data_IF_368366957217
#
_entry.id   IF_368366957217
#
_cell.length_a   1.000
_cell.length_b   1.000
_cell.length_c   1.000
_cell.angle_alpha   90.00
_cell.angle_beta   90.00
_cell.angle_gamma   90.00
#
_symmetry.space_group_name_H-M   'P 1'
#
loop_
_entity.id
_entity.type
_entity.pdbx_description
1 polymer ?
#
# COMPACT_ATOMS: atom_id res chain seq x y z
N UNK A 1 29.09 3.68 10.20
CA UNK A 1 27.80 3.48 9.74
C UNK A 1 26.78 4.50 9.07
N UNK A 2 26.58 5.15 8.15
CA UNK A 2 24.97 5.71 7.12
C UNK A 2 23.88 5.60 8.62
N UNK A 3 23.53 6.78 8.70
CA UNK A 3 22.13 6.77 9.12
C UNK A 3 20.69 7.63 7.48
N UNK A 4 19.88 6.57 8.08
CA UNK A 4 18.95 7.23 7.09
C UNK A 4 17.95 7.25 8.01
N UNK A 5 16.71 8.36 7.83
CA UNK A 5 15.68 8.73 8.54
C UNK A 5 14.04 7.91 7.49
N UNK A 6 13.76 7.29 7.78
CA UNK A 6 12.45 6.21 7.47
C UNK A 6 11.20 7.06 8.02
N UNK A 7 10.69 8.03 7.18
CA UNK A 7 8.94 8.41 7.01
C UNK A 7 8.10 7.20 7.16
N UNK A 8 7.99 6.77 8.30
CA UNK A 8 7.23 5.75 8.68
C UNK A 8 5.86 6.22 8.47
N UNK A 9 4.74 5.88 7.55
CA UNK A 9 3.32 5.58 7.50
C UNK A 9 2.94 4.53 8.58
N UNK A 10 3.12 3.82 9.06
CA UNK A 10 2.63 2.60 10.42
C UNK A 10 2.43 3.46 11.15
N UNK A 11 3.44 3.91 11.79
CA UNK A 11 3.01 4.88 13.28
C UNK A 11 1.89 5.56 13.25
N UNK A 12 1.18 5.54 14.26
CA UNK A 12 0.09 6.30 14.72
C UNK A 12 -0.95 6.44 13.40
N UNK A 13 -0.55 5.13 12.15
CA UNK A 13 -1.95 4.90 11.19
C UNK A 13 -3.09 3.74 12.18
N UNK A 14 -4.57 3.68 11.79
CA UNK A 14 -5.21 3.11 11.84
C UNK A 14 -5.17 1.56 11.19
N UNK A 15 -4.87 2.16 10.43
CA UNK A 15 -4.71 0.82 9.46
C UNK A 15 -3.72 0.10 8.76
N UNK A 16 -3.53 -1.01 8.94
CA UNK A 16 -2.27 -2.38 9.70
C UNK A 16 -1.83 -2.68 8.23
N UNK A 17 -2.80 -1.89 6.93
CA UNK A 17 -2.28 -2.07 5.31
C UNK A 17 -0.74 -1.14 5.64
N UNK A 18 -0.66 -0.22 6.39
CA UNK A 18 0.37 0.45 6.01
C UNK A 18 1.66 -0.09 6.80
N UNK A 19 1.28 -1.09 7.54
CA UNK A 19 2.21 -1.66 8.19
C UNK A 19 3.08 -2.62 7.23
N UNK A 20 1.99 -3.28 6.48
CA UNK A 20 2.61 -4.33 5.22
C UNK A 20 3.47 -3.63 4.27
N UNK A 21 3.03 -2.12 4.25
CA UNK A 21 3.68 -1.37 2.99
C UNK A 21 5.01 -1.36 3.67
N UNK A 22 5.42 -0.62 5.19
CA UNK A 22 6.05 -0.35 5.88
C UNK A 22 7.47 -1.48 6.04
N UNK A 23 6.70 -2.86 6.16
CA UNK A 23 7.74 -4.46 6.11
C UNK A 23 8.58 -4.19 4.85
N UNK A 24 7.39 -4.53 3.51
CA UNK A 24 8.55 -4.39 2.60
C UNK A 24 9.48 -3.26 2.18
N UNK A 25 8.96 -1.94 2.51
CA UNK A 25 9.73 -0.49 2.15
C UNK A 25 11.23 -1.18 3.25
N UNK A 26 10.93 -1.46 4.58
CA UNK A 26 12.38 -1.83 5.07
C UNK A 26 13.24 -2.94 4.33
N UNK A 27 12.33 -4.26 4.15
CA UNK A 27 12.68 -5.42 3.59
C UNK A 27 13.89 -4.99 2.21
N UNK A 28 12.99 -4.26 1.46
CA UNK A 28 14.32 -3.72 -0.18
C UNK A 28 14.92 -2.32 0.64
N UNK A 29 15.56 -1.62 1.32
CA UNK A 29 15.72 -1.22 1.52
C UNK A 29 16.82 -1.65 2.24
N UNK A 30 17.16 -2.51 2.98
CA UNK A 30 17.92 -2.98 3.95
C UNK A 30 18.67 -4.18 2.65
N UNK A 31 18.05 -4.20 1.42
CA UNK A 31 18.95 -5.19 0.34
C UNK A 31 19.51 -3.93 -0.47
N UNK A 32 19.11 -3.12 -0.40
CA UNK A 32 19.84 -1.40 -0.86
C UNK A 32 21.10 -0.85 -0.12
N UNK A 33 21.31 -0.89 0.95
CA UNK A 33 22.03 0.00 2.05
C UNK A 33 22.04 -0.97 3.16
N UNK A 34 22.40 -1.97 2.64
CA UNK A 34 22.92 -3.23 3.91
C UNK A 34 23.77 -2.83 5.24
N UNK A 35 24.67 -1.82 5.13
CA UNK A 35 25.08 -1.00 6.33
C UNK A 35 24.62 0.54 6.31
N UNK A 36 23.71 0.25 7.22
CA UNK A 36 23.04 1.78 6.94
C UNK A 36 21.76 1.25 8.47
N UNK A 37 22.21 2.26 9.50
CA UNK A 37 20.97 2.04 10.65
C UNK A 37 19.73 3.20 10.06
N UNK A 38 18.54 2.80 10.28
CA UNK A 38 17.41 3.67 9.58
C UNK A 38 16.66 4.00 11.43
N UNK A 39 16.54 5.16 11.41
CA UNK A 39 15.38 6.19 12.31
C UNK A 39 14.08 6.27 11.66
N UNK A 40 13.23 5.75 12.77
CA UNK A 40 11.85 5.54 12.20
C UNK A 40 11.34 7.37 12.72
N UNK A 41 10.48 7.70 11.94
CA UNK A 41 9.67 9.15 12.18
C UNK A 41 8.53 9.09 11.84
N UNK A 42 7.12 9.13 12.52
CA UNK A 42 5.99 8.94 11.92
C UNK A 42 5.77 10.67 10.68
N UNK A 43 4.01 10.02 9.92
CA UNK A 43 4.26 11.21 9.27
C UNK A 43 2.60 11.50 9.47
N UNK A 44 2.13 10.63 10.17
CA UNK A 44 0.49 11.13 10.82
C UNK A 44 0.64 12.44 11.61
N UNK A 45 2.05 12.15 12.44
CA UNK A 45 2.02 13.35 13.81
C UNK A 45 3.08 14.31 13.22
N UNK A 46 2.94 14.90 13.86
CA UNK A 46 3.62 16.38 14.12
C UNK A 46 5.18 15.90 14.58
N UNK A 47 6.17 16.18 13.62
CA UNK A 47 7.76 15.92 14.09
C UNK A 47 7.99 16.26 15.40
N UNK A 48 8.48 15.46 16.69
CA UNK A 48 8.98 16.56 17.27
C UNK A 48 10.09 17.16 16.98
N UNK A 49 10.47 17.93 18.12
CA UNK A 49 12.20 18.15 18.57
C UNK A 49 13.32 17.82 18.20
N UNK A 50 12.99 16.99 19.12
CA UNK A 50 13.57 15.35 19.23
C UNK A 50 14.12 14.97 17.74
N UNK A 51 12.77 14.40 17.28
CA UNK A 51 13.29 13.95 16.32
C UNK A 51 13.73 14.43 15.14
N UNK A 52 13.54 16.12 15.06
CA UNK A 52 14.42 16.97 14.20
C UNK A 52 15.93 16.83 14.39
N UNK A 53 16.25 16.84 15.53
CA UNK A 53 17.39 16.83 16.45
C UNK A 53 18.45 15.38 15.48
N UNK A 54 17.65 14.53 15.91
CA UNK A 54 17.88 12.96 15.41
C UNK A 54 18.18 13.27 13.93
N UNK A 55 17.09 13.45 13.16
CA UNK A 55 17.18 13.23 11.63
C UNK A 55 18.20 14.56 11.03
N UNK A 56 18.58 15.44 11.70
CA UNK A 56 19.93 15.95 11.34
C UNK A 56 21.06 15.47 11.18
N UNK A 57 20.91 13.94 12.07
CA UNK A 57 22.39 12.88 11.40
C UNK A 57 22.05 12.33 10.13
N UNK A 58 20.60 12.28 10.12
CA UNK A 58 20.73 11.27 8.61
C UNK A 58 21.37 11.90 7.65
N UNK A 59 22.00 11.26 6.82
CA UNK A 59 22.18 11.79 5.31
C UNK A 59 21.13 12.04 3.96
N UNK A 60 20.00 11.04 4.03
CA UNK A 60 18.95 11.16 3.62
C UNK A 60 17.59 10.42 4.60
N UNK A 61 16.55 11.12 4.27
CA UNK A 61 15.08 10.39 4.02
C UNK A 61 14.56 9.63 2.99
N UNK A 62 13.65 8.59 3.42
CA UNK A 62 12.85 8.24 2.64
C UNK A 62 11.82 8.23 3.24
N UNK A 63 10.72 7.76 2.03
CA UNK A 63 9.53 8.19 2.57
C UNK A 63 8.76 6.89 1.60
N UNK A 64 8.57 6.02 2.46
CA UNK A 64 7.84 4.73 2.00
C UNK A 64 6.21 4.77 1.73
N UNK A 65 5.42 4.67 0.61
CA UNK A 65 4.27 4.15 0.72
C UNK A 65 3.03 5.00 0.88
N UNK A 66 2.10 4.27 0.93
CA UNK A 66 0.67 5.14 1.05
C UNK A 66 0.36 5.93 0.17
N UNK A 67 -0.39 6.79 0.13
CA UNK A 67 -1.72 7.42 -0.65
C UNK A 67 -1.16 8.78 0.32
N UNK A 68 0.51 8.93 0.51
CA UNK A 68 0.71 10.06 1.23
C UNK A 68 0.89 11.75 0.89
N UNK A 69 0.62 11.49 -1.01
CA UNK A 69 0.83 12.69 -1.91
C UNK A 69 -1.18 13.54 -2.11
N UNK A 70 -0.84 14.57 -1.75
CA UNK A 70 -2.09 15.12 -2.59
C UNK A 70 -1.70 16.62 -3.13
N UNK A 71 -2.58 16.64 -3.83
CA UNK A 71 -2.61 17.86 -5.04
C UNK A 71 -2.92 18.95 -3.88
N UNK A 72 -3.39 19.55 -3.38
CA UNK A 72 -3.69 20.63 -2.02
C UNK A 72 -3.90 20.25 -0.26
N UNK A 73 -2.76 20.87 0.02
CA UNK A 73 -2.46 20.69 1.45
C UNK A 73 -3.35 22.23 2.59
N UNK A 74 -3.86 22.55 1.65
CA UNK A 74 -4.17 24.09 2.57
C UNK A 74 -5.12 23.73 3.77
N UNK A 75 -5.66 22.54 3.28
CA UNK A 75 -6.40 21.77 4.83
C UNK A 75 -5.32 20.98 5.36
N UNK A 76 -5.64 20.50 6.50
CA UNK A 76 -4.41 19.47 7.35
C UNK A 76 -4.80 18.40 6.92
N UNK A 77 -4.09 17.31 6.03
CA UNK A 77 -4.59 15.98 6.00
C UNK A 77 -3.58 15.17 6.62
N UNK A 78 -4.36 14.13 7.15
CA UNK A 78 -4.11 13.07 8.20
C UNK A 78 -2.84 12.54 7.60
N UNK A 79 -2.84 12.43 6.17
CA UNK A 79 -1.36 11.24 6.03
C UNK A 79 0.18 12.08 6.43
N UNK A 80 0.39 13.03 5.48
CA UNK A 80 1.63 13.54 5.78
C UNK A 80 1.30 14.88 6.65
N UNK A 81 2.01 15.13 7.72
CA UNK A 81 1.72 16.08 8.58
C UNK A 81 2.97 17.36 8.49
N UNK A 82 3.35 17.16 7.38
CA UNK A 82 4.04 18.75 6.67
C UNK A 82 3.81 19.95 6.25
N UNK A 83 4.26 21.00 6.50
CA UNK A 83 3.77 22.62 6.06
C UNK A 83 4.88 23.03 6.26
N UNK A 84 4.70 24.73 5.24
CA UNK A 84 6.01 24.98 4.70
C UNK A 84 7.40 25.44 6.12
N UNK A 85 6.79 25.77 7.09
CA UNK A 85 7.37 26.15 8.21
C UNK A 85 8.57 24.99 8.38
N UNK A 86 7.91 23.60 8.59
CA UNK A 86 8.55 22.51 8.93
C UNK A 86 8.92 21.56 7.97
N UNK A 87 8.82 21.89 6.40
CA UNK A 87 9.74 21.00 5.10
C UNK A 87 11.12 21.78 5.23
N UNK A 88 11.17 22.65 5.59
CA UNK A 88 12.64 23.32 5.73
C UNK A 88 13.70 22.54 6.38
N UNK A 89 12.94 21.98 7.58
CA UNK A 89 13.92 20.83 8.13
C UNK A 89 14.21 19.23 7.79
N UNK A 90 13.19 19.15 7.05
CA UNK A 90 13.14 17.71 6.10
C UNK A 90 14.71 18.13 4.95
N UNK A 91 15.80 17.25 4.87
CA UNK A 91 16.36 17.42 4.43
C UNK A 91 16.70 15.73 3.22
N UNK A 92 17.12 16.34 1.81
CA UNK A 92 16.71 15.03 1.04
C UNK A 92 15.72 14.07 1.37
N UNK A 93 14.70 14.40 1.44
CA UNK A 93 13.43 13.24 1.22
C UNK A 93 13.31 12.73 -0.17
N UNK A 94 13.28 11.28 -0.43
CA UNK A 94 12.91 10.65 -1.59
C UNK A 94 12.06 9.53 -1.28
N UNK A 95 11.22 9.62 -2.10
CA UNK A 95 9.92 8.98 -2.32
C UNK A 95 10.22 7.40 -2.59
N UNK A 96 9.53 6.33 -2.53
CA UNK A 96 9.76 5.03 -2.46
C UNK A 96 8.16 4.26 -2.43
N UNK A 97 7.71 4.04 -4.04
CA UNK A 97 6.41 4.18 -4.18
C UNK A 97 5.16 4.54 -3.23
N UNK A 98 5.50 6.17 -3.18
CA UNK A 98 4.25 6.69 -2.80
C UNK A 98 2.73 6.84 -3.82
N UNK A 99 1.92 7.18 -3.28
CA UNK A 99 0.79 7.19 -4.18
C UNK A 99 0.12 8.50 -3.76
N UNK A 100 -1.25 9.66 -4.50
CA UNK A 100 -1.65 10.56 -4.20
C UNK A 100 -3.36 9.82 -3.89
N UNK A 101 -3.74 10.87 -2.93
CA UNK A 101 -5.38 10.35 -2.48
C UNK A 101 -6.28 10.61 -3.48
N UNK A 102 -6.18 11.81 -4.39
CA UNK A 102 -7.81 11.84 -4.96
C UNK A 102 -7.73 12.54 -6.38
N UNK A 103 -8.66 11.79 -7.14
CA UNK A 103 -8.52 12.22 -8.74
C UNK A 103 -9.09 13.88 -8.83
N UNK A 104 -9.01 14.52 -9.59
CA UNK A 104 -9.14 15.98 -9.84
C UNK A 104 -9.03 17.13 -9.10
N UNK A 105 -7.81 17.15 -8.08
CA UNK A 105 -7.86 18.31 -7.31
C UNK A 105 -6.82 19.20 -7.98
N UNK A 106 -7.31 20.65 -8.00
CA UNK A 106 -5.93 21.28 -8.89
C UNK A 106 -4.82 21.19 -7.53
N UNK A 107 -4.00 21.30 -8.20
CA UNK A 107 -2.25 21.90 -7.59
C UNK A 107 -2.29 22.69 -7.15
N UNK A 108 -2.28 23.15 -5.83
CA UNK A 108 -2.42 24.58 -5.71
C UNK A 108 -0.58 24.97 -5.28
N UNK A 109 -0.21 26.28 -5.47
CA UNK A 109 1.07 26.72 -5.24
C UNK A 109 1.61 26.07 -3.75
N UNK A 110 0.93 26.23 -2.74
CA UNK A 110 1.00 26.30 -1.45
C UNK A 110 1.80 24.68 -0.89
N UNK A 111 1.05 23.65 -1.64
CA UNK A 111 1.65 22.64 -1.49
C UNK A 111 2.75 21.86 -2.97
N UNK A 112 2.97 22.84 -3.40
CA UNK A 112 4.15 22.50 -4.42
C UNK A 112 5.29 23.39 -3.59
N UNK A 113 5.30 24.33 -3.25
CA UNK A 113 6.25 25.15 -2.31
C UNK A 113 6.53 23.72 -1.25
N UNK A 114 5.65 23.31 -0.31
CA UNK A 114 5.67 22.61 1.10
C UNK A 114 6.54 21.42 0.04
N UNK A 115 6.42 20.67 -1.37
CA UNK A 115 7.32 19.28 -1.36
C UNK A 115 8.46 20.12 -2.34
N UNK A 116 8.40 21.21 -2.35
CA UNK A 116 10.03 21.74 -3.28
C UNK A 116 10.70 21.65 -2.23
N UNK A 117 10.74 21.81 -0.81
CA UNK A 117 10.92 21.88 0.13
C UNK A 117 11.81 21.13 0.96
N UNK A 118 10.73 20.16 1.25
CA UNK A 118 10.76 18.80 1.82
C UNK A 118 11.72 17.25 0.44
N UNK A 119 11.35 17.81 -0.62
CA UNK A 119 11.68 16.39 -1.54
C UNK A 119 12.98 17.17 -1.99
N UNK A 120 14.22 16.00 -2.83
CA UNK A 120 15.42 16.37 -2.76
C UNK A 120 15.16 16.91 -4.56
N UNK A 121 16.30 17.80 -4.55
CA UNK A 121 16.16 17.81 -6.53
C UNK A 121 17.10 16.90 -6.83
N UNK A 122 18.42 16.09 -6.57
CA UNK A 122 19.08 15.28 -6.92
C UNK A 122 18.72 13.69 -7.00
N UNK A 123 17.49 13.27 -6.77
CA UNK A 123 17.15 12.20 -6.52
C UNK A 123 16.21 12.02 -7.49
N UNK A 124 16.10 10.37 -7.86
CA UNK A 124 14.76 9.97 -8.63
C UNK A 124 14.04 9.79 -7.44
N UNK A 125 12.88 10.35 -7.36
CA UNK A 125 11.68 9.76 -6.51
C UNK A 125 10.78 8.57 -7.51
N UNK A 126 10.70 7.87 -6.55
CA UNK A 126 9.55 6.65 -6.92
C UNK A 126 8.18 6.41 -6.51
N UNK A 127 7.44 6.74 -7.47
CA UNK A 127 6.08 7.11 -7.22
C UNK A 127 4.97 5.73 -7.59
N UNK A 128 3.98 5.28 -7.02
CA UNK A 128 3.49 3.92 -6.47
C UNK A 128 2.35 3.63 -8.04
N UNK A 129 2.00 4.68 -8.84
CA UNK A 129 1.26 4.89 -10.20
C UNK A 129 1.56 5.83 -10.89
N UNK A 130 1.05 5.51 -12.16
CA UNK A 130 1.22 6.46 -13.48
C UNK A 130 -0.03 7.73 -13.12
N UNK A 131 -0.82 7.52 -12.52
CA UNK A 131 -1.83 9.15 -11.72
C UNK A 131 -1.02 9.98 -11.18
N UNK A 132 -0.04 8.94 -10.16
CA UNK A 132 0.74 9.95 -8.69
C UNK A 132 2.01 10.48 -10.02
N UNK A 133 2.82 9.71 -10.69
CA UNK A 133 3.32 10.54 -11.71
C UNK A 133 3.18 11.01 -12.62
N UNK A 134 2.28 11.65 -12.90
CA UNK A 134 1.84 12.79 -14.15
C UNK A 134 1.03 13.77 -13.04
N UNK A 135 0.38 13.65 -11.48
CA UNK A 135 0.54 14.80 -10.41
C UNK A 135 2.07 15.28 -10.40
N UNK A 136 2.82 14.52 -9.83
CA UNK A 136 4.10 15.12 -9.62
C UNK A 136 4.93 16.04 -10.90
N UNK A 137 4.71 15.19 -12.16
CA UNK A 137 5.45 16.09 -13.45
C UNK A 137 4.72 17.53 -13.38
N UNK A 138 3.16 17.38 -13.19
CA UNK A 138 2.48 18.70 -13.19
C UNK A 138 2.83 19.89 -11.97
N UNK A 139 3.38 18.96 -10.53
CA UNK A 139 3.80 20.13 -9.82
C UNK A 139 5.48 20.43 -10.63
N UNK A 140 6.02 19.94 -11.43
CA UNK A 140 7.79 20.27 -11.60
C UNK A 140 8.30 19.64 -10.89
N UNK A 141 8.12 18.61 -10.65
CA UNK A 141 9.11 17.23 -10.58
C UNK A 141 9.51 16.53 -11.98
N UNK A 142 10.83 16.92 -12.46
CA UNK A 142 11.22 15.95 -13.26
C UNK A 142 11.79 14.52 -13.12
N UNK A 143 12.25 14.38 -11.76
CA UNK A 143 12.97 13.29 -10.77
C UNK A 143 12.04 12.50 -10.92
N UNK A 144 10.94 12.33 -11.73
CA UNK A 144 10.19 10.87 -10.77
C UNK A 144 9.92 9.86 -11.73
N UNK A 145 9.77 8.53 -11.29
CA UNK A 145 9.63 7.75 -11.88
C UNK A 145 8.37 6.57 -11.74
N UNK A 146 7.53 6.02 -11.87
CA UNK A 146 6.61 5.04 -11.38
C UNK A 146 7.54 3.71 -11.16
N UNK A 147 7.51 3.18 -10.24
CA UNK A 147 8.20 1.59 -9.83
C UNK A 147 6.82 1.34 -9.46
N UNK A 148 5.57 1.04 -9.16
CA UNK A 148 5.14 0.42 -7.90
C UNK A 148 5.12 0.65 -6.68
N UNK A 149 4.08 -0.04 -5.92
CA UNK A 149 4.14 0.21 -4.35
C UNK A 149 5.39 -0.70 -4.82
N UNK A 150 5.73 -0.30 -3.40
CA UNK A 150 7.30 -1.74 -2.68
C UNK A 150 6.45 -3.17 -2.29
N UNK A 151 5.37 -3.60 -2.12
CA UNK A 151 4.37 -4.37 -1.74
C UNK A 151 4.69 -5.48 -3.32
N UNK A 152 4.76 -4.60 -4.45
CA UNK A 152 4.77 -5.43 -5.86
C UNK A 152 5.78 -5.76 -6.32
N UNK A 153 7.56 -5.35 -5.11
CA UNK A 153 8.67 -5.65 -5.57
C UNK A 153 9.04 -6.76 -5.84
N UNK A 154 8.64 -8.07 -4.97
CA UNK A 154 8.97 -9.24 -4.46
C UNK A 154 7.87 -10.49 -5.56
N UNK A 155 6.82 -9.36 -6.25
CA UNK A 155 5.95 -10.43 -7.31
C UNK A 155 6.52 -10.76 -8.41
N UNK A 156 7.77 -11.26 -8.55
CA UNK A 156 8.31 -11.67 -9.69
C UNK A 156 7.60 -12.44 -10.54
N UNK A 157 8.17 -13.03 -11.87
CA UNK A 157 7.55 -13.70 -12.60
C UNK A 157 7.46 -14.84 -12.31
N UNK A 158 8.56 -15.72 -11.18
CA UNK A 158 8.86 -17.24 -10.38
C UNK A 158 7.39 -17.67 -9.43
N UNK A 159 7.36 -16.38 -8.67
CA UNK A 159 6.74 -15.61 -7.43
C UNK A 159 5.30 -16.07 -8.14
N UNK A 160 4.89 -15.14 -9.12
CA UNK A 160 3.20 -15.27 -9.85
C UNK A 160 3.34 -16.53 -10.20
N UNK A 161 4.01 -17.53 -11.10
CA UNK A 161 3.80 -18.56 -11.70
C UNK A 161 3.53 -19.48 -10.97
N UNK A 162 4.09 -19.53 -9.44
CA UNK A 162 3.94 -20.27 -8.21
C UNK A 162 2.54 -19.94 -7.72
N UNK A 163 1.48 -19.27 -7.75
CA UNK A 163 0.02 -18.48 -6.95
C UNK A 163 -0.68 -19.82 -7.89
N UNK A 164 -1.54 -20.38 -6.92
CA UNK A 164 -2.66 -21.26 -7.77
C UNK A 164 -3.59 -20.89 -9.03
N UNK A 165 -4.39 -21.37 -9.39
CA UNK A 165 -4.41 -20.52 -10.43
C UNK A 165 -6.72 -20.98 -10.75
N UNK A 166 -6.65 -22.20 -9.70
CA UNK A 166 -8.01 -22.75 -9.23
C UNK A 166 -8.27 -22.72 -7.93
N UNK A 167 -9.79 -22.02 -7.64
CA UNK A 167 -10.22 -21.68 -6.28
C UNK A 167 -9.99 -22.90 -5.19
N UNK A 168 -9.39 -22.21 -4.42
CA UNK A 168 -9.14 -23.38 -2.89
C UNK A 168 -10.02 -23.31 -2.17
N UNK A 169 -10.26 -24.39 -1.36
CA UNK A 169 -11.17 -24.83 -0.44
C UNK A 169 -11.38 -23.62 0.97
N UNK A 170 -10.47 -22.84 1.24
CA UNK A 170 -11.44 -21.57 2.26
C UNK A 170 -11.01 -20.40 1.67
N UNK A 171 -10.85 -19.62 2.28
CA UNK A 171 -11.16 -18.04 1.72
C UNK A 171 -10.59 -16.93 3.08
N UNK A 172 -9.75 -15.78 3.19
CA UNK A 172 -9.50 -15.48 4.35
C UNK A 172 -9.94 -14.00 3.32
N UNK A 173 -10.73 -13.17 3.86
CA UNK A 173 -11.72 -11.95 3.45
C UNK A 173 -11.43 -10.63 3.90
N UNK A 174 -11.76 -9.38 3.98
CA UNK A 174 -11.29 -8.19 4.35
C UNK A 174 -12.70 -7.26 3.64
N UNK A 175 -12.93 -6.92 4.74
CA UNK A 175 -14.14 -5.66 4.77
C UNK A 175 -13.10 -4.23 5.26
N UNK A 176 -13.69 -2.94 4.51
CA UNK A 176 -13.39 -2.04 5.05
C UNK A 176 -14.26 -1.00 6.00
N UNK A 177 -14.09 -0.48 7.06
CA UNK A 177 -14.68 0.70 7.43
C UNK A 177 -14.85 2.14 6.99
N UNK A 178 -14.05 2.67 5.91
CA UNK A 178 -14.91 3.54 5.12
C UNK A 178 -15.18 2.96 3.63
N UNK A 179 -16.00 4.30 3.18
CA UNK A 179 -16.85 4.12 1.82
C UNK A 179 -17.40 2.61 1.90
N UNK A 180 -18.36 2.50 3.49
CA UNK A 180 -19.24 1.32 3.36
C UNK A 180 -20.23 1.43 2.61
N UNK A 181 -20.53 0.17 1.65
CA UNK A 181 -21.76 -0.54 1.15
C UNK A 181 -22.16 -1.92 1.91
N UNK A 182 -23.42 -1.44 2.63
CA UNK A 182 -23.48 -2.97 3.34
C UNK A 182 -24.07 -3.81 2.51
N UNK A 183 -24.83 -2.95 1.72
CA UNK A 183 -26.00 -3.94 0.40
C UNK A 183 -24.80 -4.90 -0.27
N UNK A 184 -23.74 -4.40 -0.86
CA UNK A 184 -22.85 -5.16 -1.77
C UNK A 184 -21.69 -5.94 -0.86
N UNK A 185 -21.44 -5.60 0.17
CA UNK A 185 -20.61 -6.16 1.21
C UNK A 185 -21.80 -7.69 1.85
N UNK A 186 -22.71 -7.29 2.14
CA UNK A 186 -23.22 -8.39 2.23
C UNK A 186 -23.71 -9.73 1.48
N UNK A 187 -23.62 -8.91 -0.19
CA UNK A 187 -23.66 -9.84 -1.39
C UNK A 187 -22.24 -10.70 -1.76
N UNK A 188 -21.40 -10.01 -1.36
CA UNK A 188 -19.93 -10.48 -1.48
C UNK A 188 -20.03 -11.45 -0.17
N UNK A 189 -20.14 -11.36 1.48
CA UNK A 189 -20.08 -12.25 2.02
C UNK A 189 -20.74 -13.70 1.85
N UNK A 190 -22.11 -13.45 1.15
CA UNK A 190 -22.93 -14.49 1.06
C UNK A 190 -22.33 -15.53 -0.02
N UNK A 191 -21.69 -14.86 -1.31
CA UNK A 191 -20.56 -15.56 -2.33
C UNK A 191 -19.74 -16.17 -1.90
N UNK A 192 -19.27 -15.51 -0.39
CA UNK A 192 -18.09 -16.48 0.16
C UNK A 192 -18.65 -17.70 1.13
N UNK A 193 -19.76 -17.49 1.86
CA UNK A 193 -19.95 -18.47 2.48
C UNK A 193 -21.03 -19.81 1.85
N UNK A 194 -21.31 -19.54 0.17
CA UNK A 194 -22.31 -20.36 -0.45
C UNK A 194 -20.66 -21.00 -1.17
N UNK A 195 -19.37 -20.27 -1.61
CA UNK A 195 -18.77 -21.19 -2.25
C UNK A 195 -17.32 -22.00 -1.29
N UNK A 196 -17.14 -21.60 0.24
CA UNK A 196 -16.03 -21.68 0.31
C UNK A 196 -16.32 -22.30 1.92
N UNK A 197 -15.46 -23.37 2.48
CA UNK A 197 -15.85 -24.23 3.14
C UNK A 197 -15.79 -23.34 4.73
N UNK A 198 -14.68 -22.92 5.04
CA UNK A 198 -14.63 -22.04 6.14
C UNK A 198 -14.16 -20.72 5.23
N UNK A 199 -15.11 -19.48 6.41
CA UNK A 199 -14.75 -18.25 5.40
C UNK A 199 -13.80 -17.34 7.06
N UNK A 200 -12.59 -16.67 6.62
CA UNK A 200 -12.18 -15.95 7.50
C UNK A 200 -11.91 -14.85 7.29
N UNK A 201 -12.41 -13.46 8.34
CA UNK A 201 -11.79 -12.48 7.93
C UNK A 201 -10.92 -11.76 9.15
N UNK A 202 -10.17 -10.92 8.32
CA UNK A 202 -9.16 -9.90 8.92
C UNK A 202 -9.45 -8.73 9.19
N UNK A 203 -9.40 -8.41 10.37
CA UNK A 203 -9.70 -7.31 10.84
C UNK A 203 -8.69 -5.74 10.92
N UNK A 204 -8.52 -4.90 10.23
CA UNK A 204 -7.77 -4.26 9.86
C UNK A 204 -7.77 -2.52 10.09
N UNK A 205 -8.49 -1.86 10.17
CA UNK A 205 -9.45 -1.07 10.84
C UNK A 205 -9.74 -1.01 11.82
N UNK A 206 -10.26 0.29 12.70
CA UNK A 206 -10.55 0.70 13.82
C UNK A 206 -11.70 0.42 14.08
N UNK A 207 -12.53 0.43 13.27
CA UNK A 207 -14.07 0.03 13.25
C UNK A 207 -14.52 -1.22 12.43
N UNK A 208 -13.00 -1.92 12.09
CA UNK A 208 -13.67 -3.06 10.58
C UNK A 208 -14.79 -4.06 11.00
N UNK A 209 -14.20 -4.05 12.83
CA UNK A 209 -14.90 -5.47 13.54
C UNK A 209 -16.18 -5.65 14.18
N UNK A 210 -16.61 -4.13 13.92
CA UNK A 210 -17.81 -3.70 14.06
C UNK A 210 -18.56 -3.88 12.77
N UNK A 211 -18.12 -3.37 11.60
CA UNK A 211 -18.89 -3.36 10.87
C UNK A 211 -18.82 -4.48 9.77
N UNK A 212 -17.90 -5.85 10.15
CA UNK A 212 -18.03 -7.11 9.58
C UNK A 212 -18.96 -7.71 10.50
N UNK A 213 -19.63 -7.36 11.78
CA UNK A 213 -20.66 -7.68 12.36
C UNK A 213 -21.83 -7.29 11.89
N UNK A 214 -21.62 -5.81 11.54
CA UNK A 214 -23.20 -5.84 10.81
C UNK A 214 -23.61 -6.62 9.29
N UNK A 215 -22.44 -7.01 9.10
CA UNK A 215 -22.50 -7.99 7.54
C UNK A 215 -23.07 -8.96 8.22
N UNK A 216 -21.95 -10.17 8.77
CA UNK A 216 -22.96 -11.23 9.15
C UNK A 216 -21.49 -11.92 10.49
N UNK A 217 -22.63 -12.67 11.31
CA UNK A 217 -21.54 -13.38 12.50
C UNK A 217 -21.23 -14.72 12.16
N UNK A 218 -21.00 -15.13 10.76
CA UNK A 218 -20.29 -16.02 10.69
C UNK A 218 -18.99 -16.71 10.28
N UNK A 219 -18.67 -15.44 10.13
CA UNK A 219 -17.01 -15.12 9.69
C UNK A 219 -16.10 -15.83 10.72
N UNK A 220 -15.12 -16.75 10.48
CA UNK A 220 -13.65 -16.86 11.51
C UNK A 220 -12.87 -15.64 11.55
N UNK A 221 -13.24 -15.09 13.03
CA UNK A 221 -12.42 -13.49 12.93
C UNK A 221 -11.02 -13.92 13.10
N UNK A 222 -10.07 -13.28 12.32
CA UNK A 222 -8.71 -13.54 12.91
C UNK A 222 -8.31 -11.86 13.27
N UNK A 223 -7.69 -11.95 14.08
CA UNK A 223 -6.81 -11.17 15.23
C UNK A 223 -6.52 -9.62 14.53
N UNK A 224 -6.35 -8.38 14.97
CA UNK A 224 -6.08 -7.37 14.13
C UNK A 224 -4.20 -7.27 14.29
N UNK A 225 -3.59 -7.76 13.77
CA UNK A 225 -2.57 -8.12 13.76
C UNK A 225 -1.51 -8.77 12.65
N UNK A 226 -0.59 -8.02 12.32
CA UNK A 226 -0.35 -8.49 10.54
C UNK A 226 0.50 -9.87 10.85
N UNK A 227 0.93 -10.50 12.29
CA UNK A 227 1.75 -11.38 12.24
C UNK A 227 0.14 -13.00 11.90
N UNK A 228 -0.81 -12.70 12.75
CA UNK A 228 -1.93 -13.68 12.80
C UNK A 228 -2.79 -13.52 10.93
N UNK A 229 -2.20 -12.66 10.59
CA UNK A 229 -2.95 -12.75 9.12
C UNK A 229 -1.74 -13.23 8.17
N UNK A 230 -0.17 -13.15 8.58
CA UNK A 230 0.66 -13.72 8.22
C UNK A 230 0.29 -15.71 8.53
N UNK A 231 0.30 -16.16 9.85
CA UNK A 231 0.11 -17.08 10.20
C UNK A 231 -1.25 -17.92 9.27
N UNK A 232 -1.79 -17.34 8.86
CA UNK A 232 -3.29 -17.97 8.12
C UNK A 232 -2.75 -18.00 6.85
N UNK A 233 -1.89 -17.38 6.40
CA UNK A 233 -1.32 -16.89 4.89
C UNK A 233 -0.31 -18.07 4.71
N UNK A 234 0.00 -18.52 6.04
CA UNK A 234 1.58 -19.83 6.00
C UNK A 234 0.92 -20.99 6.28
N UNK A 235 -0.64 -21.12 6.74
CA UNK A 235 -0.78 -22.10 6.90
C UNK A 235 -0.67 -23.37 5.88
N UNK A 236 -0.89 -25.10 6.43
CA UNK A 236 -1.20 -25.86 4.91
C UNK A 236 -2.35 -25.83 4.63
N UNK A 237 -3.26 -24.82 5.00
CA UNK A 237 -4.54 -24.55 3.95
C UNK A 237 -4.30 -24.23 2.69
N UNK A 238 -5.48 -24.73 1.92
CA UNK A 238 -5.93 -24.10 0.38
C UNK A 238 -6.36 -23.20 1.21
N UNK A 239 -5.61 -22.09 0.76
CA UNK A 239 -6.57 -20.65 0.97
C UNK A 239 -6.02 -19.76 -0.40
N UNK A 240 -7.61 -18.90 -0.70
CA UNK A 240 -7.77 -17.80 -1.15
C UNK A 240 -7.55 -16.61 -0.41
N UNK A 241 -7.43 -15.27 -1.36
CA UNK A 241 -7.79 -14.22 -0.51
C UNK A 241 -8.72 -13.40 -1.63
N UNK A 242 -10.29 -12.64 -0.67
CA UNK A 242 -10.84 -12.17 -1.75
C UNK A 242 -11.52 -10.96 -0.43
N UNK A 243 -11.19 -9.60 -0.90
CA UNK A 243 -11.65 -8.42 -0.06
C UNK A 243 -11.30 -7.12 -0.66
N UNK A 244 -11.52 -5.87 0.30
CA UNK A 244 -11.76 -4.65 0.07
C UNK A 244 -10.44 -3.95 0.13
N UNK A 245 -9.76 -4.65 1.21
CA UNK A 245 -8.08 -4.28 1.47
C UNK A 245 -6.84 -4.86 0.35
N UNK A 246 -6.94 -3.70 -0.51
CA UNK A 246 -5.63 -3.70 -1.77
C UNK A 246 -4.30 -4.46 -0.79
N UNK A 247 -3.69 -4.17 0.05
CA UNK A 247 -2.51 -4.03 0.78
C UNK A 247 -2.54 -5.54 1.14
N UNK A 248 -3.89 -6.12 2.03
CA UNK A 248 -3.79 -7.70 2.43
C UNK A 248 -4.39 -8.77 0.66
N UNK A 249 -4.80 -8.17 0.34
CA UNK A 249 -4.29 -8.96 -0.86
C UNK A 249 -3.14 -9.17 -1.76
N UNK A 250 -2.87 -8.00 -1.53
CA UNK A 250 -0.84 -8.24 -2.11
C UNK A 250 -0.20 -8.55 -1.70
N UNK A 251 -0.06 -8.85 0.01
CA UNK A 251 0.55 -9.48 0.95
C UNK A 251 0.30 -11.39 0.72
N UNK A 252 -0.92 -11.57 0.30
CA UNK A 252 -1.56 -12.80 0.42
C UNK A 252 -1.01 -13.75 -0.94
N UNK A 253 -0.47 -12.66 -2.22
CA UNK A 253 -0.55 -12.86 -3.16
C UNK A 253 1.60 -13.20 -2.96
N UNK A 254 2.05 -12.42 -2.15
CA UNK A 254 3.44 -12.59 -1.44
C UNK A 254 3.73 -14.50 -0.59
N UNK A 255 2.86 -14.67 -0.21
CA UNK A 255 2.44 -15.82 0.40
C UNK A 255 2.01 -16.98 -0.78
N UNK A 256 2.08 -16.66 -1.88
CA UNK A 256 1.67 -17.76 -2.80
C UNK A 256 0.18 -17.50 -2.72
N UNK A 257 -1.03 -17.04 -2.34
CA UNK A 257 -2.02 -16.95 -1.93
C UNK A 257 -2.57 -16.69 -3.65
N UNK A 258 -3.82 -17.32 -3.69
CA UNK A 258 -4.55 -16.98 -5.07
C UNK A 258 -5.60 -15.74 -4.84
N UNK A 259 -5.53 -14.31 -4.61
CA UNK A 259 -5.76 -13.43 -4.51
C UNK A 259 -6.63 -12.56 -6.22
N UNK A 260 -8.25 -12.10 -5.31
CA UNK A 260 -9.05 -11.24 -5.97
C UNK A 260 -9.37 -10.11 -5.04
N UNK A 261 -9.08 -8.83 -5.52
CA UNK A 261 -9.03 -7.77 -5.06
C UNK A 261 -10.38 -7.06 -5.37
N UNK A 262 -11.06 -7.02 -4.15
CA UNK A 262 -12.56 -5.68 -4.20
C UNK A 262 -12.34 -4.48 -4.96
N UNK A 263 -12.10 -3.35 -5.51
CA UNK A 263 -11.70 -2.36 -5.58
C UNK A 263 -13.10 -1.35 -5.18
N UNK A 264 -12.85 -0.18 -4.12
CA UNK A 264 -12.99 0.62 -3.53
C UNK A 264 -12.87 2.22 -3.66
N UNK A 265 -11.96 2.25 -4.22
CA UNK A 265 -11.11 3.40 -4.27
C UNK A 265 -10.14 3.57 -5.32
N UNK A 266 -9.77 4.63 -5.82
CA UNK A 266 -8.57 4.64 -6.81
C UNK A 266 -7.28 3.56 -6.67
N UNK A 267 -6.82 3.55 -5.21
CA UNK A 267 -5.49 2.41 -5.50
C UNK A 267 -6.33 1.38 -5.47
N UNK A 268 -6.89 0.78 -5.41
CA UNK A 268 -7.03 -0.84 -6.56
C UNK A 268 -7.15 -0.70 -8.10
N UNK A 269 -8.40 0.25 -8.25
CA UNK A 269 -8.31 0.86 -9.70
C UNK A 269 -6.84 1.09 -10.24
N UNK A 270 -6.34 1.78 -10.05
CA UNK A 270 -5.11 2.61 -10.82
C UNK A 270 -4.09 1.39 -11.09
N UNK A 271 -3.85 0.46 -9.29
CA UNK A 271 -2.63 -0.59 -9.07
C UNK A 271 -3.17 -1.71 -10.21
N UNK A 272 -4.47 -2.10 -10.28
CA UNK A 272 -4.78 -3.20 -11.43
C UNK A 272 -4.43 -2.78 -12.88
N UNK A 273 -4.82 -1.54 -13.09
CA UNK A 273 -4.54 -1.13 -14.56
C UNK A 273 -2.89 -1.16 -14.58
N UNK A 274 -2.02 -0.28 -13.84
CA UNK A 274 -0.70 -0.20 -14.39
C UNK A 274 -0.31 -1.52 -13.74
N UNK A 275 -0.15 -2.44 -13.29
CA UNK A 275 0.20 -3.39 -12.63
C UNK A 275 -0.14 -5.06 -12.74
N UNK A 276 -1.96 -5.00 -13.70
CA UNK A 276 -2.47 -5.90 -13.79
C UNK A 276 -2.60 -7.36 -12.81
N UNK A 277 -3.10 -6.26 -11.35
CA UNK A 277 -3.31 -7.02 -10.86
C UNK A 277 -4.83 -7.94 -10.82
N UNK A 278 -5.10 -8.69 -10.01
CA UNK A 278 -6.43 -9.85 -10.47
C UNK A 278 -7.66 -8.37 -9.18
N UNK A 279 -8.42 -7.59 -10.11
CA UNK A 279 -9.15 -6.65 -9.53
C UNK A 279 -10.85 -6.68 -9.93
N UNK A 280 -11.92 -6.62 -9.28
CA UNK A 280 -13.24 -6.68 -9.56
C UNK A 280 -13.54 -5.10 -9.05
N UNK A 281 -14.23 -4.39 -9.79
CA UNK A 281 -14.71 -3.09 -8.83
C UNK A 281 -16.28 -3.55 -8.57
N UNK A 282 -16.28 -2.94 -7.24
CA UNK A 282 -17.31 -3.03 -6.16
C UNK A 282 -18.37 -3.03 -6.97
N UNK A 283 -18.96 -2.31 -8.03
CA UNK A 283 -20.47 -1.95 -8.91
C UNK A 283 -20.75 -3.47 -9.12
N UNK A 284 -19.56 -4.24 -9.84
CA UNK A 284 -19.47 -5.03 -10.38
C UNK A 284 -19.36 -6.71 -9.98
N UNK A 285 -19.44 -6.73 -8.85
CA UNK A 285 -19.61 -7.74 -7.78
C UNK A 285 -20.62 -9.18 -7.71
N UNK A 286 -21.55 -8.57 -8.95
CA UNK A 286 -22.35 -9.85 -9.30
C UNK A 286 -21.27 -10.63 -10.36
N UNK A 287 -20.23 -10.27 -10.80
CA UNK A 287 -19.69 -11.10 -11.54
C UNK A 287 -18.14 -11.90 -11.21
N UNK A 288 -18.45 -12.03 -9.82
CA UNK A 288 -17.34 -12.22 -8.57
C UNK A 288 -17.60 -13.89 -8.69
N UNK A 289 -18.75 -14.67 -8.82
CA UNK A 289 -18.90 -15.81 -8.59
C UNK A 289 -18.47 -17.04 -9.76
N UNK A 290 -18.92 -16.13 -10.99
CA UNK A 290 -17.83 -16.75 -12.17
C UNK A 290 -16.54 -16.34 -12.22
N UNK A 291 -15.68 -15.29 -11.68
CA UNK A 291 -14.67 -14.63 -12.11
C UNK A 291 -13.79 -16.32 -10.60
N UNK A 292 -14.25 -16.39 -10.03
CA UNK A 292 -14.27 -17.25 -8.86
C UNK A 292 -13.89 -18.39 -9.03
N UNK A 293 -14.60 -19.36 -10.03
CA UNK A 293 -14.86 -20.20 -10.56
C UNK A 293 -14.00 -20.83 -11.62
N UNK A 294 -13.70 -19.66 -12.08
CA UNK A 294 -12.91 -19.61 -13.14
C UNK A 294 -11.12 -19.95 -13.14
N UNK A 295 -10.87 -20.47 -13.92
CA UNK A 295 -8.66 -20.62 -13.86
C UNK A 295 -8.39 -19.36 -14.62
N UNK A 296 -7.71 -18.57 -13.40
CA UNK A 296 -6.76 -17.33 -13.56
C UNK A 296 -5.62 -17.82 -13.09
N UNK A 297 -4.72 -16.79 -13.85
CA UNK A 297 -3.23 -16.43 -13.30
C UNK A 297 -2.66 -15.15 -12.45
N UNK A 298 -2.19 -15.07 -11.62
CA UNK A 298 -1.31 -14.26 -11.19
C UNK A 298 -0.34 -13.46 -11.96
N UNK A 299 -0.40 -12.31 -12.50
CA UNK A 299 0.86 -12.34 -13.77
C UNK A 299 1.05 -10.41 -13.71
N UNK A 300 1.53 -10.03 -12.94
CA UNK A 300 1.83 -9.07 -12.07
C UNK A 300 2.83 -8.18 -12.90
N UNK A 301 2.55 -6.77 -13.85
CA UNK A 301 3.72 -6.44 -15.02
C UNK A 301 4.46 -4.94 -14.03
N UNK A 302 5.09 -5.30 -13.88
CA UNK A 302 6.11 -4.39 -13.57
C UNK A 302 7.40 -3.71 -14.06
N UNK A 303 7.68 -2.46 -13.95
CA UNK A 303 8.66 -2.26 -14.53
C UNK A 303 10.10 -1.85 -13.86
N UNK A 304 10.84 -3.46 -14.08
CA UNK A 304 11.63 -3.64 -13.09
C UNK A 304 12.98 -2.50 -13.45
N UNK A 305 12.91 -2.04 -14.67
CA UNK A 305 14.21 -1.18 -14.85
C UNK A 305 14.36 0.11 -14.17
N UNK A 306 12.76 1.24 -14.23
CA UNK A 306 12.51 1.87 -13.04
C UNK A 306 12.71 1.30 -11.89
N UNK A 307 12.69 0.14 -10.96
CA UNK A 307 12.77 0.09 -9.76
C UNK A 307 14.58 -0.24 -10.05
N UNK A 308 15.21 -0.90 -10.83
CA UNK A 308 16.77 -0.88 -10.91
C UNK A 308 17.05 0.52 -10.99
N UNK A 309 17.09 1.09 -11.82
CA UNK A 309 17.35 2.54 -11.83
C UNK A 309 17.31 3.60 -10.24
N UNK A 310 15.83 3.23 -10.06
CA UNK A 310 15.97 3.92 -8.70
C UNK A 310 16.82 3.64 -7.02
N UNK A 311 17.09 2.14 -7.60
CA UNK A 311 17.72 1.94 -6.52
C UNK A 311 19.28 1.95 -6.72
N UNK A 312 19.83 2.16 -8.02
CA UNK A 312 20.98 2.12 -8.11
C UNK A 312 21.24 3.61 -7.90
N UNK A 313 20.46 4.68 -8.26
CA UNK A 313 21.20 5.89 -7.36
C UNK A 313 21.71 5.93 -5.70
N UNK A 314 21.40 4.77 -5.41
CA UNK A 314 22.37 4.85 -4.21
C UNK A 314 23.63 4.06 -3.66
N UNK A 315 23.94 3.62 -4.88
CA UNK A 315 25.18 2.82 -4.90
C UNK A 315 26.11 4.04 -5.10
N UNK A 316 27.43 3.98 -4.10
CA UNK A 316 28.32 4.96 -4.57
C UNK A 316 29.80 4.08 -4.85
#
# INVERSE_FOLDING_TARGET
MDRITIFDTSVCSENLGDEIIMDCVKNELMKCLPKTSFLRVPTHEKISEISYIRMKKSSLGIVGGTNLLAANMRYPINQWNIHLWNAMHLKNVILMGVGSQNYNNKVNFYTKMVYKKALSSKYLHSVRDNHTEKLMIKMGFNNVINTGCPTLWSLNKELCESIPRHKAKDVVCTFTDYNRDIKRDKYLSKILFENYRNVYCWIQGSEDYEYVKSISNKFKIIDPHLEEYDKILESDLELDYIGTRLHAGIRAMQKRRRSIIISIDNRAREMGKDYNLNVIEREDIENLEEYLLSEFKTDIKLNLDNIKKWKEQFKK
#
